data_IF_950457445562
#
_entry.id   IF_950457445562
#
_cell.length_a   1.000
_cell.length_b   1.000
_cell.length_c   1.000
_cell.angle_alpha   90.00
_cell.angle_beta   90.00
_cell.angle_gamma   90.00
#
_symmetry.space_group_name_H-M   'P 1'
#
loop_
_entity.id
_entity.type
_entity.pdbx_description
1 polymer ?
#
# COMPACT_ATOMS: atom_id res chain seq x y z
N UNK A 1 -19.89 3.92 -15.44
CA UNK A 1 -19.21 3.01 -14.54
C UNK A 1 -18.35 4.14 -13.77
N UNK A 2 -18.28 3.82 -12.01
CA UNK A 2 -18.09 5.09 -11.16
C UNK A 2 -16.13 5.71 -10.97
N UNK A 3 -16.52 6.59 -11.10
CA UNK A 3 -14.73 6.82 -10.80
C UNK A 3 -14.70 7.47 -9.91
N UNK A 4 -13.33 7.15 -9.24
CA UNK A 4 -12.76 7.46 -7.69
C UNK A 4 -11.18 8.14 -8.05
N UNK A 5 -10.85 9.36 -7.18
CA UNK A 5 -9.59 9.94 -7.42
C UNK A 5 -9.33 9.65 -6.12
N UNK A 6 -8.35 8.84 -5.58
CA UNK A 6 -7.65 8.99 -4.42
C UNK A 6 -6.07 9.54 -4.43
N UNK A 7 -6.07 11.04 -2.91
CA UNK A 7 -4.83 11.34 -2.79
C UNK A 7 -4.16 10.88 -1.88
N UNK A 8 -2.59 10.36 -2.29
CA UNK A 8 -1.98 10.10 -1.18
C UNK A 8 -1.66 8.73 -1.37
N UNK A 9 -0.64 8.15 -1.24
CA UNK A 9 -0.17 6.34 -1.48
C UNK A 9 0.84 6.42 -0.41
N UNK A 10 -0.01 6.56 0.59
CA UNK A 10 0.27 6.07 1.92
C UNK A 10 -0.59 4.39 2.08
N UNK A 11 -0.04 3.97 3.50
CA UNK A 11 -0.88 2.51 3.68
C UNK A 11 -2.88 2.88 3.12
N UNK A 12 -2.93 3.91 3.76
CA UNK A 12 -4.81 4.31 3.83
C UNK A 12 -5.22 4.49 2.36
N UNK A 13 -4.46 4.95 1.40
CA UNK A 13 -4.52 5.52 0.32
C UNK A 13 -4.71 4.37 -1.02
N UNK A 14 -3.53 3.55 -0.56
CA UNK A 14 -3.87 1.98 -1.34
C UNK A 14 -4.60 1.31 -0.79
N UNK A 15 -5.14 1.16 0.73
CA UNK A 15 -6.22 0.72 1.23
C UNK A 15 -7.03 0.56 0.49
N UNK A 16 -7.76 2.24 0.56
CA UNK A 16 -9.02 2.69 -0.22
C UNK A 16 -8.97 2.31 -1.35
N UNK A 17 -8.01 2.68 -2.53
CA UNK A 17 -7.59 2.57 -3.67
C UNK A 17 -8.08 1.06 -4.12
N UNK A 18 -7.86 -0.11 -3.56
CA UNK A 18 -7.70 -1.53 -3.63
C UNK A 18 -9.34 -1.85 -3.37
N UNK A 19 -9.76 -1.15 -2.44
CA UNK A 19 -10.91 -1.09 -1.95
C UNK A 19 -12.33 -0.92 -3.09
N UNK A 20 -12.08 0.20 -3.47
CA UNK A 20 -12.78 0.91 -4.25
C UNK A 20 -12.68 0.09 -5.45
N UNK A 21 -11.27 0.05 -5.96
CA UNK A 21 -11.30 -1.13 -7.09
C UNK A 21 -12.23 -2.10 -7.30
N UNK A 22 -11.88 -3.21 -6.22
CA UNK A 22 -12.72 -4.39 -5.66
C UNK A 22 -14.20 -3.99 -5.65
N UNK A 23 -14.66 -2.58 -5.48
CA UNK A 23 -16.18 -2.54 -5.73
C UNK A 23 -16.73 -2.03 -7.01
N UNK A 24 -15.59 -2.06 -8.45
CA UNK A 24 -15.85 -2.04 -9.76
C UNK A 24 -15.73 -0.66 -10.40
N UNK A 25 -15.25 0.20 -9.49
CA UNK A 25 -15.00 1.71 -9.80
C UNK A 25 -13.65 1.81 -10.33
N UNK A 26 -13.20 3.00 -11.51
CA UNK A 26 -12.75 3.09 -12.46
C UNK A 26 -11.58 4.25 -11.11
N UNK A 27 -10.22 3.47 -10.68
CA UNK A 27 -9.44 4.79 -9.41
C UNK A 27 -8.18 4.83 -10.26
N UNK A 28 -7.70 6.29 -9.67
CA UNK A 28 -6.45 6.86 -9.98
C UNK A 28 -6.08 7.37 -8.81
N UNK A 29 -4.97 6.77 -8.44
CA UNK A 29 -4.07 6.87 -7.03
C UNK A 29 -3.06 8.00 -7.53
N UNK A 30 -3.07 9.01 -6.89
CA UNK A 30 -1.87 10.24 -6.98
C UNK A 30 -0.93 10.99 -6.16
N UNK A 31 -0.17 10.64 -6.09
CA UNK A 31 1.15 10.86 -4.99
C UNK A 31 1.50 12.15 -5.31
N UNK A 32 2.36 13.08 -4.19
CA UNK A 32 3.45 13.87 -4.49
C UNK A 32 4.52 12.89 -4.75
N UNK A 33 5.38 11.98 -4.08
CA UNK A 33 6.45 11.47 -4.02
C UNK A 33 6.74 10.58 -4.95
N UNK A 34 7.54 10.16 -4.74
CA UNK A 34 8.06 9.29 -6.69
C UNK A 34 7.94 7.63 -6.35
N UNK A 35 7.75 7.78 -4.97
CA UNK A 35 7.26 6.31 -4.44
C UNK A 35 6.34 6.36 -3.94
N UNK A 36 5.46 5.24 -3.30
CA UNK A 36 4.39 4.90 -3.04
C UNK A 36 4.96 4.64 -1.68
N UNK A 37 4.32 4.67 -0.12
CA UNK A 37 4.00 3.91 0.84
C UNK A 37 4.34 5.48 1.63
N UNK A 38 4.09 6.42 2.02
CA UNK A 38 4.08 7.59 2.34
C UNK A 38 4.99 7.59 3.50
N UNK A 39 4.52 7.67 4.76
CA UNK A 39 5.50 7.68 5.92
C UNK A 39 6.35 5.64 5.86
N UNK A 40 5.88 5.05 5.61
CA UNK A 40 6.37 3.40 5.49
C UNK A 40 7.72 3.60 4.00
N UNK A 41 7.86 4.53 3.75
CA UNK A 41 9.11 4.66 2.58
C UNK A 41 9.98 4.29 3.53
N UNK A 42 11.59 3.58 2.68
CA UNK A 42 12.93 3.53 3.40
C UNK A 42 13.38 4.01 2.31
N UNK A 43 14.61 4.65 2.91
CA UNK A 43 16.02 5.69 2.29
C UNK A 43 16.99 4.68 2.64
N UNK A 44 18.25 5.14 1.49
CA UNK A 44 19.48 4.60 1.69
C UNK A 44 20.66 6.23 2.51
N UNK A 45 21.03 5.99 2.92
CA UNK A 45 22.26 6.56 3.26
C UNK A 45 24.04 6.18 3.86
N UNK A 46 24.59 6.60 3.25
CA UNK A 46 25.94 5.93 3.64
C UNK A 46 26.59 4.74 3.65
N UNK A 47 25.67 3.78 2.50
CA UNK A 47 25.84 2.38 2.26
C UNK A 47 24.18 1.48 3.30
N UNK A 48 23.82 2.39 4.43
CA UNK A 48 22.91 1.60 4.80
C UNK A 48 21.55 2.16 4.61
N UNK A 49 20.28 1.02 4.96
CA UNK A 49 18.79 0.91 4.59
C UNK A 49 18.49 1.30 5.76
N UNK A 50 17.64 2.41 6.19
CA UNK A 50 16.77 3.13 7.37
C UNK A 50 15.18 3.18 6.84
N UNK A 51 14.48 2.71 7.61
CA UNK A 51 13.34 2.50 7.84
C UNK A 51 12.32 3.77 8.39
N UNK A 52 12.02 5.06 6.80
CA UNK A 52 11.47 5.78 7.90
C UNK A 52 10.42 6.52 8.91
N UNK A 53 9.40 5.56 8.78
CA UNK A 53 8.33 4.58 9.46
C UNK A 53 8.40 4.43 10.35
N UNK A 54 7.15 3.56 10.37
CA UNK A 54 6.48 1.85 11.59
C UNK A 54 7.74 1.04 11.17
N UNK A 55 8.09 0.41 12.55
CA UNK A 55 9.49 -0.60 12.33
C UNK A 55 8.60 -1.90 12.63
N UNK A 56 6.70 -1.70 13.45
CA UNK A 56 6.56 -3.22 13.46
C UNK A 56 5.11 -2.92 13.02
N UNK A 57 4.91 -3.90 12.34
CA UNK A 57 3.18 -4.52 12.20
C UNK A 57 2.82 -5.19 12.81
N UNK A 58 1.75 -4.69 13.96
CA UNK A 58 0.84 -4.81 14.64
C UNK A 58 -0.31 -5.86 14.39
N UNK A 59 -0.82 -5.51 13.38
CA UNK A 59 -2.45 -6.32 12.62
C UNK A 59 -1.54 -6.76 11.01
N UNK A 60 -0.52 -7.73 10.81
CA UNK A 60 0.01 -8.03 9.46
C UNK A 60 -0.93 -8.71 8.59
N UNK A 61 -2.62 -9.24 9.21
CA UNK A 61 -3.60 -10.08 8.44
C UNK A 61 -4.43 -9.28 7.36
N UNK A 62 -4.51 -7.59 7.64
CA UNK A 62 -5.17 -6.52 7.53
C UNK A 62 -4.29 -6.54 5.71
N UNK A 63 -3.43 -6.84 5.93
CA UNK A 63 -2.86 -7.08 4.28
C UNK A 63 -3.57 -8.18 3.11
N UNK A 64 -3.53 -8.91 4.08
CA UNK A 64 -4.11 -10.62 3.67
C UNK A 64 -5.14 -10.08 2.89
N UNK A 65 -5.94 -9.28 3.50
CA UNK A 65 -7.49 -9.16 3.35
C UNK A 65 -7.37 -7.97 2.04
N UNK A 66 -6.33 -7.33 1.82
CA UNK A 66 -6.60 -6.61 0.73
C UNK A 66 -6.13 -7.53 -0.86
N UNK A 67 -4.97 -8.68 -0.34
CA UNK A 67 -5.00 -9.40 -1.55
C UNK A 67 -6.09 -10.46 -1.89
N UNK A 68 -6.78 -10.71 -0.70
CA UNK A 68 -8.19 -11.59 -1.11
C UNK A 68 -9.06 -10.89 -1.64
N UNK A 69 -9.14 -9.84 -1.78
CA UNK A 69 -9.74 -9.04 -2.57
C UNK A 69 -10.05 -9.00 -4.22
N UNK A 70 -9.13 -9.63 -4.53
CA UNK A 70 -8.53 -9.96 -5.94
C UNK A 70 -8.05 -11.60 -6.08
N UNK A 71 -8.41 -12.34 -5.35
CA UNK A 71 -8.40 -13.56 -5.26
C UNK A 71 -6.87 -13.81 -4.74
N UNK A 72 -5.96 -13.28 -4.50
CA UNK A 72 -4.32 -13.60 -4.62
C UNK A 72 -4.26 -13.35 -2.99
N UNK A 73 -2.97 -14.40 -2.88
CA UNK A 73 -2.20 -15.06 -1.31
C UNK A 73 -1.14 -13.48 -1.31
N UNK A 74 -1.13 -12.65 -0.31
CA UNK A 74 0.40 -11.94 -0.26
C UNK A 74 1.48 -12.21 -0.25
N UNK A 75 2.07 -13.66 0.13
CA UNK A 75 2.70 -14.51 0.61
C UNK A 75 3.28 -14.88 -0.94
N UNK A 76 2.86 -14.83 -2.13
CA UNK A 76 3.34 -14.62 -3.75
C UNK A 76 4.07 -13.74 -3.64
N UNK A 77 3.68 -12.69 -2.95
CA UNK A 77 4.33 -11.34 -3.30
C UNK A 77 5.58 -10.67 -2.30
N UNK A 78 4.89 -10.77 -1.22
CA UNK A 78 5.68 -10.52 -0.01
C UNK A 78 5.83 -10.79 1.48
N UNK A 79 7.19 -11.25 2.02
CA UNK A 79 7.48 -12.07 3.12
C UNK A 79 7.08 -11.32 4.11
N UNK A 80 6.80 -11.01 5.20
CA UNK A 80 6.90 -10.99 6.49
C UNK A 80 7.76 -11.39 7.23
N UNK A 81 9.37 -10.46 7.91
CA UNK A 81 10.13 -10.67 8.52
C UNK A 81 9.72 -10.48 10.24
#
# INVERSE_FOLDING_TARGET
MNRAIVIGGGFGGIASALRLRAKGYEVELIDRCPKLGGRAQVFERDGFRFDAGPTVLTAPFLFDELFQLFNRRREDYVDFV
#
